data_IF_750093265122
#
_entry.id   IF_750093265122
#
_cell.length_a   1.000
_cell.length_b   1.000
_cell.length_c   1.000
_cell.angle_alpha   90.00
_cell.angle_beta   90.00
_cell.angle_gamma   90.00
#
_symmetry.space_group_name_H-M   'P 1'
#
loop_
_entity.id
_entity.type
_entity.pdbx_description
1 polymer ?
#
# COMPACT_ATOMS: atom_id res chain seq x y z
N UNK A 1 -27.96 20.26 -36.01
CA UNK A 1 -27.86 20.04 -34.72
C UNK A 1 -27.58 18.69 -34.75
N UNK A 2 -26.17 18.32 -34.63
CA UNK A 2 -26.02 16.41 -34.28
C UNK A 2 -25.52 16.39 -32.71
N UNK A 3 -26.78 15.97 -32.32
CA UNK A 3 -26.48 15.85 -30.70
C UNK A 3 -25.48 14.99 -30.03
N UNK A 4 -24.56 15.15 -29.43
CA UNK A 4 -24.00 14.48 -28.48
C UNK A 4 -22.88 13.32 -28.21
N UNK A 5 -21.90 13.60 -28.07
CA UNK A 5 -20.50 12.78 -28.18
C UNK A 5 -21.24 12.10 -26.42
N UNK A 6 -21.60 11.03 -26.46
CA UNK A 6 -21.71 10.26 -25.26
C UNK A 6 -20.65 8.80 -25.26
N UNK A 7 -19.46 8.84 -25.32
CA UNK A 7 -18.47 7.64 -25.43
C UNK A 7 -19.48 7.23 -23.47
N UNK A 8 -20.35 6.29 -23.67
CA UNK A 8 -20.71 5.81 -22.11
C UNK A 8 -19.38 4.68 -22.09
N UNK A 9 -18.92 5.25 -21.46
CA UNK A 9 -17.09 4.47 -20.85
C UNK A 9 -17.99 2.87 -20.21
N UNK A 10 -17.78 1.99 -20.92
CA UNK A 10 -18.39 0.97 -20.62
C UNK A 10 -17.17 -0.37 -20.10
N UNK A 11 -17.16 -0.01 -18.77
CA UNK A 11 -16.75 -0.95 -18.15
C UNK A 11 -16.47 -2.55 -18.52
N UNK A 12 -15.31 -2.85 -18.54
CA UNK A 12 -14.61 -4.36 -18.42
C UNK A 12 -14.89 -5.37 -18.38
N UNK A 13 -15.24 -6.57 -18.01
CA UNK A 13 -14.72 -7.38 -17.49
C UNK A 13 -13.75 -7.58 -16.37
N UNK A 14 -12.65 -7.45 -17.95
CA UNK A 14 -10.74 -7.02 -17.25
C UNK A 14 -10.52 -5.92 -16.35
N UNK A 15 -11.23 -5.00 -16.81
CA UNK A 15 -11.24 -3.67 -15.99
C UNK A 15 -11.59 -4.12 -14.08
N UNK A 16 -12.71 -4.72 -13.86
CA UNK A 16 -13.36 -5.49 -12.57
C UNK A 16 -12.18 -6.03 -12.16
N UNK A 17 -12.10 -7.40 -12.90
CA UNK A 17 -11.20 -8.09 -12.40
C UNK A 17 -9.50 -7.59 -11.70
N UNK A 18 -9.31 -6.47 -12.70
CA UNK A 18 -7.87 -5.86 -12.62
C UNK A 18 -7.91 -5.13 -10.88
N UNK A 19 -9.39 -4.48 -11.06
CA UNK A 19 -9.31 -3.83 -9.56
C UNK A 19 -9.37 -4.55 -8.13
N UNK A 20 -10.28 -5.67 -8.14
CA UNK A 20 -10.24 -6.62 -7.51
C UNK A 20 -8.95 -6.98 -6.94
N UNK A 21 -8.15 -7.21 -7.80
CA UNK A 21 -7.17 -7.87 -8.06
C UNK A 21 -5.81 -7.16 -7.06
N UNK A 22 -5.85 -6.32 -7.19
CA UNK A 22 -5.04 -4.81 -7.19
C UNK A 22 -5.27 -4.80 -5.44
N UNK A 23 -6.55 -4.64 -4.97
CA UNK A 23 -7.34 -4.13 -4.09
C UNK A 23 -6.66 -5.81 -2.68
N UNK A 24 -6.88 -6.92 -3.42
CA UNK A 24 -6.64 -8.07 -2.81
C UNK A 24 -4.98 -7.95 -2.65
N UNK A 25 -4.39 -7.43 -3.33
CA UNK A 25 -2.59 -7.22 -2.61
C UNK A 25 -2.34 -6.25 -2.17
N UNK A 26 -3.17 -5.53 -2.15
CA UNK A 26 -2.71 -4.36 -1.22
C UNK A 26 -3.20 -4.51 0.20
N UNK A 27 -4.42 -4.85 0.53
CA UNK A 27 -5.25 -5.31 1.55
C UNK A 27 -4.64 -6.14 2.52
N UNK A 28 -3.69 -7.56 2.16
CA UNK A 28 -3.40 -8.62 2.54
C UNK A 28 -1.88 -9.24 2.65
N UNK A 29 -1.19 -9.35 1.65
CA UNK A 29 -0.04 -10.09 1.55
C UNK A 29 0.71 -8.96 2.03
N UNK A 30 0.68 -7.35 1.17
CA UNK A 30 1.86 -5.77 1.41
C UNK A 30 1.58 -5.53 2.78
N UNK A 31 0.76 -5.28 3.46
CA UNK A 31 0.53 -5.35 4.81
C UNK A 31 1.32 -6.05 5.37
N UNK A 32 1.31 -7.31 5.47
CA UNK A 32 1.81 -8.73 6.47
C UNK A 32 3.39 -8.10 6.59
N UNK A 33 3.50 -8.05 5.23
CA UNK A 33 4.80 -7.89 4.53
C UNK A 33 5.72 -6.66 5.50
N UNK A 34 5.56 -5.24 5.60
CA UNK A 34 5.63 -4.52 6.31
C UNK A 34 5.56 -4.51 8.07
N UNK A 35 4.57 -5.39 8.28
CA UNK A 35 4.24 -5.36 10.00
C UNK A 35 5.96 -6.39 10.20
N UNK A 36 5.96 -7.37 9.25
CA UNK A 36 6.87 -8.18 9.27
C UNK A 36 8.30 -8.24 9.51
N UNK A 37 8.22 -6.83 8.52
CA UNK A 37 9.81 -6.37 8.48
C UNK A 37 10.02 -5.58 9.91
N UNK A 38 8.85 -5.00 10.25
CA UNK A 38 8.63 -3.96 11.52
C UNK A 38 9.46 -5.10 12.71
N UNK A 39 9.00 -5.95 12.38
CA UNK A 39 8.95 -7.05 13.95
C UNK A 39 10.44 -7.89 13.67
N UNK A 40 11.26 -7.95 12.60
CA UNK A 40 12.26 -8.35 12.45
C UNK A 40 13.03 -7.32 12.22
N UNK A 41 13.05 -6.10 12.62
CA UNK A 41 14.16 -4.81 12.82
C UNK A 41 13.78 -4.87 14.30
N UNK A 42 12.95 -4.90 15.15
CA UNK A 42 12.70 -4.96 17.06
C UNK A 42 14.22 -5.51 16.97
N UNK A 43 14.55 -6.95 16.95
CA UNK A 43 15.36 -7.71 16.93
C UNK A 43 16.73 -6.84 16.99
N UNK A 44 17.01 -5.78 16.10
CA UNK A 44 18.22 -5.48 16.09
C UNK A 44 17.93 -4.00 16.66
N UNK A 45 16.88 -3.41 17.01
CA UNK A 45 16.85 -1.98 17.81
C UNK A 45 17.00 -2.64 19.10
N UNK A 46 17.07 -4.02 19.76
CA UNK A 46 17.40 -4.31 21.19
C UNK A 46 19.03 -4.46 21.94
N UNK A 47 19.42 -3.83 22.43
CA UNK A 47 20.82 -3.74 22.52
C UNK A 47 21.08 -4.96 23.60
N UNK A 48 20.43 -6.13 23.51
CA UNK A 48 20.79 -7.23 24.48
C UNK A 48 20.89 -8.15 23.44
N UNK A 49 20.50 -7.97 21.97
CA UNK A 49 20.85 -8.86 20.56
C UNK A 49 21.72 -8.10 19.47
N UNK A 50 22.35 -7.29 20.04
CA UNK A 50 23.32 -6.65 18.67
C UNK A 50 23.85 -5.10 19.73
N UNK A 51 25.15 -4.70 19.73
CA UNK A 51 25.97 -3.60 20.46
C UNK A 51 26.72 -3.27 19.51
N UNK A 52 27.04 -1.94 20.07
CA UNK A 52 28.64 -1.57 19.35
C UNK A 52 28.19 0.12 18.63
N UNK A 53 29.18 0.66 18.20
CA UNK A 53 29.15 1.66 17.39
C UNK A 53 27.43 1.67 16.68
N UNK A 54 28.03 0.56 15.89
CA UNK A 54 26.73 0.69 14.26
C UNK A 54 25.52 0.34 14.81
N UNK A 55 25.32 -0.52 15.66
CA UNK A 55 23.98 -0.73 16.18
C UNK A 55 23.32 0.45 16.97
N UNK A 56 23.94 1.29 17.42
CA UNK A 56 23.58 2.48 18.46
C UNK A 56 23.49 3.26 17.00
N UNK A 57 24.19 3.71 16.05
CA UNK A 57 23.62 4.35 14.55
C UNK A 57 22.49 3.88 13.70
N UNK A 58 22.38 2.27 14.23
CA UNK A 58 20.89 1.47 13.39
C UNK A 58 19.95 2.21 14.36
N UNK A 59 20.08 1.63 15.16
CA UNK A 59 18.42 2.36 16.21
C UNK A 59 18.70 3.90 16.28
N UNK A 60 19.75 4.69 16.17
CA UNK A 60 18.97 6.42 15.95
C UNK A 60 19.16 6.92 14.92
N UNK A 61 19.27 6.39 14.35
CA UNK A 61 19.48 7.02 12.84
C UNK A 61 18.61 6.35 11.26
N UNK A 62 19.35 5.33 10.97
CA UNK A 62 18.95 4.23 10.41
C UNK A 62 17.44 3.64 10.25
N UNK A 63 17.28 2.82 11.26
CA UNK A 63 16.13 2.01 11.22
C UNK A 63 15.04 3.39 11.06
N UNK A 64 14.84 4.59 12.45
CA UNK A 64 13.80 5.70 11.90
C UNK A 64 13.46 6.19 10.60
N UNK A 65 14.36 6.48 10.07
CA UNK A 65 14.28 6.98 8.72
C UNK A 65 13.69 5.97 7.88
N UNK A 66 14.01 4.92 8.01
CA UNK A 66 13.35 3.55 6.92
C UNK A 66 11.95 3.52 7.57
N UNK A 67 11.88 3.26 9.02
CA UNK A 67 10.47 3.46 9.09
C UNK A 67 9.07 4.58 9.15
N UNK A 68 9.29 5.61 8.94
CA UNK A 68 8.87 6.37 8.63
C UNK A 68 8.33 6.29 7.35
N UNK A 69 9.67 5.84 6.35
CA UNK A 69 8.82 5.86 4.84
C UNK A 69 8.15 4.66 4.56
N UNK A 70 8.18 3.56 5.42
CA UNK A 70 7.65 2.71 5.37
C UNK A 70 5.81 2.65 5.82
N UNK A 71 6.20 3.65 7.00
CA UNK A 71 4.75 4.34 7.32
C UNK A 71 4.22 5.05 6.20
N UNK A 72 5.00 6.29 6.09
CA UNK A 72 4.46 6.97 4.66
C UNK A 72 3.48 6.37 3.35
N UNK A 73 4.30 4.69 3.07
CA UNK A 73 4.30 3.92 1.85
C UNK A 73 2.90 3.61 2.78
N UNK A 74 2.66 2.67 3.94
CA UNK A 74 1.58 2.14 4.38
C UNK A 74 0.24 3.12 4.13
N UNK A 75 0.41 4.69 4.35
CA UNK A 75 -0.80 5.60 4.58
C UNK A 75 -0.87 5.72 3.20
N UNK A 76 0.09 5.90 2.14
CA UNK A 76 -0.60 6.40 0.57
C UNK A 76 -1.26 4.88 -0.02
N UNK A 77 -1.13 3.75 0.51
CA UNK A 77 -1.54 2.66 0.09
C UNK A 77 -3.11 2.28 0.84
N UNK A 78 -3.25 2.87 1.67
CA UNK A 78 -4.46 2.99 2.08
C UNK A 78 -5.73 4.01 1.40
N UNK A 79 -4.68 4.99 1.19
CA UNK A 79 -5.37 6.29 0.35
C UNK A 79 -5.89 5.23 -0.74
N UNK A 80 -4.42 5.16 -1.30
CA UNK A 80 -4.78 4.02 -2.65
C UNK A 80 -6.11 2.93 -2.93
N UNK A 81 -6.66 2.19 -1.36
CA UNK A 81 -7.42 1.18 -1.33
C UNK A 81 -8.67 1.52 -1.39
N UNK A 82 -8.90 2.74 -0.71
CA UNK A 82 -10.35 3.44 -0.54
C UNK A 82 -10.56 4.27 -2.20
N UNK A 83 -9.35 4.52 -3.10
CA UNK A 83 -9.74 5.11 -4.03
C UNK A 83 -10.05 4.10 -5.21
N UNK A 84 -9.59 3.09 -4.92
CA UNK A 84 -10.23 1.72 -5.69
C UNK A 84 -11.57 1.07 -5.57
N UNK A 85 -11.85 1.50 -4.05
CA UNK A 85 -13.24 0.74 -4.02
C UNK A 85 -14.54 1.60 -4.63
N UNK A 86 -13.87 3.18 -4.90
CA UNK A 86 -14.74 4.03 -5.43
C UNK A 86 -14.72 3.80 -7.04
N UNK A 87 -13.75 3.30 -7.79
CA UNK A 87 -13.58 3.15 -8.93
C UNK A 87 -14.04 1.63 -8.85
N UNK A 88 -14.17 0.97 -8.10
CA UNK A 88 -15.02 -0.66 -8.37
C UNK A 88 -16.32 -0.24 -8.35
N UNK A 89 -17.14 0.68 -7.71
CA UNK A 89 -18.41 1.06 -7.96
C UNK A 89 -18.43 2.34 -9.31
N UNK A 90 -17.85 2.98 -9.20
CA UNK A 90 -18.08 3.72 -10.64
C UNK A 90 -18.16 2.57 -11.91
N UNK A 91 -17.50 1.36 -11.95
CA UNK A 91 -17.17 0.59 -13.11
C UNK A 91 -18.44 -0.38 -13.10
N UNK A 92 -19.18 -0.71 -12.29
CA UNK A 92 -20.17 -1.41 -11.34
C UNK A 92 -21.71 -0.71 -11.88
N UNK A 93 -20.80 0.70 -11.96
CA UNK A 93 -22.60 1.97 -12.08
C UNK A 93 -22.29 1.83 -13.98
N UNK A 94 -21.23 1.75 -14.70
CA UNK A 94 -21.48 1.81 -15.65
C UNK A 94 -21.27 0.95 -16.98
N UNK A 95 -21.42 -0.23 -16.39
CA UNK A 95 -21.67 -1.61 -17.24
C UNK A 95 -23.48 -2.32 -17.62
#
# INVERSE_FOLDING_TARGET
>A
MTTGSGVTVRSTPQASTAVDDLAGLINGPLLTHFDGLRATARILLEPENWDGRTASEFRMSIWPTYERALTDVHIQLDRLRVRLAEIQVDIQSAG
#
